data_IF_792778531164
#
_entry.id   IF_792778531164
#
_cell.length_a   1.000
_cell.length_b   1.000
_cell.length_c   1.000
_cell.angle_alpha   90.00
_cell.angle_beta   90.00
_cell.angle_gamma   90.00
#
_symmetry.space_group_name_H-M   'P 1'
#
loop_
_entity.id
_entity.type
_entity.pdbx_description
1 polymer ?
#
# COMPACT_ATOMS: atom_id res chain seq x y z
N UNK A 1 -16.89 1.12 15.09
CA UNK A 1 -15.60 0.24 15.31
C UNK A 1 -15.70 -0.14 13.60
N UNK A 2 -15.19 0.15 12.98
CA UNK A 2 -14.77 0.11 11.42
C UNK A 2 -14.34 -1.44 11.23
N UNK A 3 -15.03 -1.78 10.37
CA UNK A 3 -15.26 -3.97 9.83
C UNK A 3 -13.83 -3.53 8.90
N UNK A 4 -12.88 -4.59 9.11
CA UNK A 4 -11.42 -4.53 7.84
C UNK A 4 -12.12 -4.83 7.01
N UNK A 5 -13.38 -5.33 6.47
CA UNK A 5 -13.98 -5.60 5.27
C UNK A 5 -14.73 -4.34 4.49
N UNK A 6 -15.17 -3.80 5.55
CA UNK A 6 -15.67 -1.97 5.18
C UNK A 6 -14.53 -1.61 4.83
N UNK A 7 -13.37 -1.25 5.74
CA UNK A 7 -12.31 -0.21 5.23
C UNK A 7 -12.03 -1.05 3.66
N UNK A 8 -11.65 -2.10 3.34
CA UNK A 8 -10.74 -2.95 2.64
C UNK A 8 -12.13 -2.89 1.19
N UNK A 9 -13.63 -2.64 1.63
CA UNK A 9 -14.34 -2.43 0.20
C UNK A 9 -14.40 -1.32 -0.22
N UNK A 10 -14.54 -0.33 0.48
CA UNK A 10 -14.02 1.41 0.53
C UNK A 10 -12.79 1.61 -0.16
N UNK A 11 -11.74 1.51 0.21
CA UNK A 11 -10.59 1.56 -0.58
C UNK A 11 -10.46 0.70 -1.84
N UNK A 12 -11.49 -0.27 -1.70
CA UNK A 12 -11.56 -1.25 -3.39
C UNK A 12 -12.03 -0.73 -4.11
N UNK A 13 -12.98 0.38 -4.10
CA UNK A 13 -14.32 0.89 -4.58
C UNK A 13 -13.59 2.11 -5.22
N UNK A 14 -12.84 2.65 -4.36
CA UNK A 14 -12.39 4.46 -5.04
C UNK A 14 -10.76 3.58 -5.76
N UNK A 15 -10.42 2.58 -5.30
CA UNK A 15 -9.31 2.00 -6.96
C UNK A 15 -10.21 1.69 -8.05
N UNK A 16 -11.47 1.29 -7.93
CA UNK A 16 -12.26 0.41 -9.06
C UNK A 16 -11.42 -1.13 -9.11
N UNK A 17 -11.07 -1.66 -8.63
CA UNK A 17 -10.31 -2.49 -7.72
C UNK A 17 -11.50 -3.89 -7.88
N UNK A 18 -11.29 -5.32 -8.14
CA UNK A 18 -12.30 -6.33 -7.50
C UNK A 18 -11.64 -6.67 -6.12
N UNK A 19 -12.28 -6.74 -5.18
CA UNK A 19 -12.07 -7.13 -3.54
C UNK A 19 -10.96 -8.31 -3.67
N UNK A 20 -9.86 -8.23 -3.09
CA UNK A 20 -9.37 -9.57 -3.09
C UNK A 20 -9.89 -10.59 -1.59
N UNK A 21 -9.89 -11.54 -2.03
CA UNK A 21 -9.78 -12.31 -0.18
C UNK A 21 -8.74 -11.96 1.09
N UNK A 22 -9.64 -11.52 2.17
CA UNK A 22 -8.75 -11.20 2.97
C UNK A 22 -8.95 -12.73 3.94
N UNK A 23 -7.74 -12.83 4.48
CA UNK A 23 -6.98 -14.12 5.00
C UNK A 23 -5.92 -13.90 6.13
N UNK A 24 -6.64 -14.67 7.84
CA UNK A 24 -5.49 -14.40 8.47
C UNK A 24 -4.24 -15.47 8.02
N UNK A 25 -2.96 -15.02 8.20
CA UNK A 25 -1.91 -16.34 8.07
C UNK A 25 -0.53 -15.83 8.59
N UNK A 26 -0.47 -15.57 9.65
CA UNK A 26 0.90 -15.22 10.30
C UNK A 26 2.43 -15.85 9.54
N UNK A 27 1.55 -17.13 9.12
CA UNK A 27 2.99 -18.26 7.96
C UNK A 27 3.44 -17.77 6.85
N UNK A 28 2.80 -16.35 6.81
CA UNK A 28 2.92 -15.85 4.88
C UNK A 28 4.00 -15.26 4.69
N UNK A 29 4.00 -14.58 6.30
CA UNK A 29 5.04 -13.39 6.34
C UNK A 29 6.55 -13.48 6.56
N UNK A 30 7.16 -12.96 5.56
CA UNK A 30 8.75 -13.29 4.97
C UNK A 30 9.26 -12.70 6.54
N UNK A 31 9.02 -11.68 7.08
CA UNK A 31 9.78 -10.97 7.97
C UNK A 31 9.05 -10.56 8.66
N UNK A 32 9.44 -10.23 9.98
CA UNK A 32 8.70 -9.77 11.67
C UNK A 32 8.02 -8.50 11.57
N UNK A 33 8.60 -7.90 10.56
CA UNK A 33 8.02 -6.59 10.21
C UNK A 33 6.76 -6.31 9.60
N UNK A 34 6.54 -7.18 8.76
CA UNK A 34 5.66 -7.68 7.77
C UNK A 34 3.79 -7.61 8.59
N UNK A 35 3.00 -6.58 8.24
CA UNK A 35 1.66 -7.02 8.68
C UNK A 35 0.89 -7.69 7.32
N UNK A 36 0.82 -7.02 6.20
CA UNK A 36 0.00 -8.24 5.23
C UNK A 36 0.58 -8.23 3.81
N UNK A 37 0.24 -8.98 2.98
CA UNK A 37 1.06 -9.42 1.43
C UNK A 37 0.44 -9.98 0.68
N UNK A 38 0.14 -9.19 -0.76
CA UNK A 38 -0.70 -9.58 -1.53
C UNK A 38 -0.12 -10.76 -2.27
N UNK A 39 -0.88 -11.75 -2.75
CA UNK A 39 -0.99 -12.87 -3.48
C UNK A 39 -1.16 -12.39 -4.46
N UNK A 40 -0.71 -12.39 -6.06
CA UNK A 40 -1.37 -12.39 -7.04
C UNK A 40 -2.23 -13.56 -7.30
N UNK A 41 -2.29 -15.08 -7.94
CA UNK A 41 -2.40 -16.32 -8.00
C UNK A 41 -3.63 -16.06 -7.68
N UNK A 42 -3.99 -16.03 -6.36
CA UNK A 42 -4.95 -16.16 -5.60
C UNK A 42 -5.69 -14.81 -5.80
N UNK A 43 -5.71 -13.86 -5.67
CA UNK A 43 -6.35 -12.64 -5.49
C UNK A 43 -6.07 -12.05 -4.17
N UNK A 44 -5.28 -12.78 -3.06
CA UNK A 44 -5.67 -13.11 -1.69
C UNK A 44 -4.42 -11.72 -1.15
N UNK A 45 -5.52 -10.76 0.12
CA UNK A 45 -4.17 -10.38 0.63
C UNK A 45 -4.24 -11.40 2.07
N UNK A 46 -2.78 -11.70 2.27
CA UNK A 46 -2.93 -12.31 3.98
C UNK A 46 -2.29 -11.45 4.86
N UNK A 47 -3.02 -11.26 5.86
CA UNK A 47 -2.67 -9.85 7.32
C UNK A 47 -1.85 -11.55 8.47
N UNK A 48 -0.91 -10.75 8.89
CA UNK A 48 -0.42 -11.00 10.55
C UNK A 48 -1.47 -11.82 10.68
N UNK A 49 -2.23 -10.88 11.72
CA UNK A 49 -3.13 -11.15 12.76
C UNK A 49 -4.35 -10.67 12.50
N UNK A 50 -5.46 -10.58 13.55
CA UNK A 50 -6.74 -10.14 13.51
C UNK A 50 -7.06 -8.56 13.53
N UNK A 51 -5.96 -7.97 14.44
CA UNK A 51 -5.88 -6.54 14.94
C UNK A 51 -5.84 -5.40 13.99
N UNK A 52 -6.86 -4.73 14.04
CA UNK A 52 -7.14 -3.58 12.96
C UNK A 52 -6.87 -2.53 13.54
N UNK A 53 -5.37 -1.61 13.97
CA UNK A 53 -4.58 -0.72 14.05
C UNK A 53 -4.63 0.00 13.17
N UNK A 54 -4.17 1.30 12.59
CA UNK A 54 -3.96 1.98 11.80
C UNK A 54 -2.84 1.42 11.27
N UNK A 55 -1.74 1.04 11.50
CA UNK A 55 -0.89 0.25 10.91
C UNK A 55 -0.89 -0.60 9.94
N UNK A 56 -1.95 -1.31 10.19
CA UNK A 56 -2.55 -2.77 9.64
C UNK A 56 -3.05 -2.07 8.50
N UNK A 57 -4.21 -0.70 8.90
CA UNK A 57 -4.96 -0.14 7.31
C UNK A 57 -4.05 0.45 6.61
N UNK A 58 -3.07 1.03 7.12
CA UNK A 58 -1.52 1.39 6.50
C UNK A 58 -1.54 0.45 5.25
N UNK A 59 -0.86 -0.61 5.64
CA UNK A 59 -0.62 -1.83 5.11
C UNK A 59 -2.13 -2.34 4.27
N UNK A 60 -3.07 -2.92 4.54
CA UNK A 60 -3.64 -3.13 3.53
C UNK A 60 -3.79 -1.81 2.26
N UNK A 61 -4.17 -0.80 2.70
CA UNK A 61 -3.91 0.05 1.61
C UNK A 61 -3.10 0.37 0.78
N UNK A 62 -1.84 0.13 1.23
CA UNK A 62 -0.46 0.08 0.28
C UNK A 62 -0.50 -1.14 -0.48
N UNK A 63 -0.74 -2.25 0.07
CA UNK A 63 -1.09 -3.62 -0.64
C UNK A 63 -2.24 -3.61 -1.95
N UNK A 64 -3.40 -3.14 -1.79
CA UNK A 64 -4.12 -2.44 -2.54
C UNK A 64 -3.89 -1.77 -3.38
N UNK A 65 -3.08 -0.73 -3.60
CA UNK A 65 -2.17 0.11 -4.57
C UNK A 65 -1.79 -0.91 -5.26
N UNK A 66 -1.05 -1.83 -4.69
CA UNK A 66 -0.53 -2.27 -6.02
C UNK A 66 -0.72 -3.01 -6.66
N UNK A 67 -1.85 -3.61 -6.30
CA UNK A 67 -2.88 -4.19 -7.16
C UNK A 67 -3.70 -3.14 -8.45
N UNK A 68 -3.89 -2.14 -7.42
CA UNK A 68 -3.99 -1.13 -8.83
C UNK A 68 -3.13 -0.88 -9.43
N UNK A 69 -1.74 -0.57 -9.23
CA UNK A 69 -0.58 -0.28 -10.29
C UNK A 69 -0.90 -1.73 -11.17
N UNK A 70 -0.81 -3.25 -10.90
CA UNK A 70 -0.20 -4.22 -11.77
C UNK A 70 -2.00 -4.03 -12.48
N UNK A 71 -2.75 -3.11 -13.07
CA UNK A 71 -3.64 -3.56 -14.06
C UNK A 71 -3.02 -2.73 -15.05
N UNK A 72 -3.49 -3.29 -16.15
CA UNK A 72 -3.10 -3.54 -17.55
C UNK A 72 -2.82 -1.81 -18.27
N UNK A 73 -3.33 -0.35 -17.84
CA UNK A 73 -3.73 0.50 -18.25
C UNK A 73 -2.72 1.46 -17.36
N UNK A 74 -2.21 1.16 -16.10
CA UNK A 74 -1.50 1.51 -14.90
C UNK A 74 0.23 0.77 -15.05
N UNK A 75 0.27 -0.32 -15.36
CA UNK A 75 1.43 -1.27 -15.23
C UNK A 75 2.70 -0.34 -16.31
N UNK A 76 2.83 0.16 -17.02
CA UNK A 76 3.47 0.52 -17.51
C UNK A 76 4.42 2.24 -17.18
N UNK A 77 3.33 3.13 -16.33
CA UNK A 77 3.68 3.80 -15.65
C UNK A 77 4.22 3.20 -14.10
N UNK A 78 4.12 2.06 -13.43
CA UNK A 78 4.98 2.23 -12.28
C UNK A 78 5.74 1.35 -12.82
N UNK A 79 5.57 0.12 -13.71
CA UNK A 79 6.81 -1.35 -13.88
C UNK A 79 7.33 -1.05 -15.32
N UNK A 80 7.42 -0.55 -15.83
CA UNK A 80 8.72 -0.21 -17.00
C UNK A 80 9.90 -0.57 -16.65
N UNK A 81 10.47 0.30 -15.61
CA UNK A 81 11.54 -0.18 -14.93
C UNK A 81 11.89 -0.36 -13.65
N UNK A 82 11.07 -1.21 -12.79
CA UNK A 82 10.67 -1.88 -11.65
C UNK A 82 11.72 -2.49 -11.72
N UNK A 83 12.54 -2.94 -10.25
CA UNK A 83 13.76 -3.78 -9.92
C UNK A 83 13.27 -4.62 -8.79
N UNK A 84 13.32 -6.01 -8.66
CA UNK A 84 12.57 -6.67 -7.64
C UNK A 84 13.82 -6.33 -6.02
N UNK A 85 13.50 -6.55 -5.20
CA UNK A 85 14.29 -6.45 -3.66
C UNK A 85 15.46 -7.08 -3.99
N UNK A 86 15.45 -8.69 -4.69
CA UNK A 86 16.64 -8.73 -4.99
C UNK A 86 17.80 -8.46 -5.63
N UNK A 87 17.63 -7.62 -6.42
CA UNK A 87 18.33 -7.03 -6.99
C UNK A 87 19.04 -5.74 -6.80
N UNK A 88 18.33 -4.86 -6.05
CA UNK A 88 18.78 -3.47 -5.00
C UNK A 88 18.75 -3.30 -3.78
N UNK A 89 19.28 -2.37 -3.24
CA UNK A 89 18.93 -2.82 -1.81
C UNK A 89 17.68 -1.79 -0.99
N UNK A 90 17.35 -1.84 0.33
CA UNK A 90 15.95 -1.70 0.85
C UNK A 90 15.76 -0.06 0.46
N UNK A 91 16.80 0.81 0.51
CA UNK A 91 16.62 2.12 0.45
C UNK A 91 16.24 2.24 -1.07
N UNK A 92 16.90 2.11 -1.97
CA UNK A 92 17.25 1.97 -3.27
C UNK A 92 15.46 1.56 -3.86
N UNK A 93 15.28 0.00 -3.18
CA UNK A 93 13.89 -0.48 -3.25
C UNK A 93 12.75 0.47 -3.26
N UNK A 94 12.76 0.82 -1.63
CA UNK A 94 11.66 1.78 -1.22
C UNK A 94 11.68 3.38 -2.01
N UNK A 95 12.74 3.31 -2.58
CA UNK A 95 12.35 4.64 -3.25
C UNK A 95 11.44 4.47 -4.97
N UNK A 96 11.83 3.61 -5.45
CA UNK A 96 10.52 3.17 -6.60
C UNK A 96 9.43 3.57 -6.51
N UNK A 97 9.24 3.74 -7.66
CA UNK A 97 7.99 5.04 -8.36
C UNK A 97 6.76 4.34 -7.32
N UNK A 98 6.56 2.98 -7.50
CA UNK A 98 5.67 1.59 -7.01
C UNK A 98 5.50 1.82 -5.73
N UNK A 99 6.38 1.42 -5.15
CA UNK A 99 6.51 2.26 -3.63
C UNK A 99 5.92 3.27 -2.49
N UNK A 100 6.74 4.25 -3.47
CA UNK A 100 6.50 5.70 -2.97
C UNK A 100 5.14 5.53 -3.33
N UNK A 101 4.60 5.88 -4.27
CA UNK A 101 2.93 5.56 -4.70
C UNK A 101 1.99 4.90 -3.94
N UNK A 102 2.45 3.71 -3.41
CA UNK A 102 1.61 3.00 -2.48
C UNK A 102 1.37 3.47 -1.03
N UNK A 103 2.73 3.71 -0.44
CA UNK A 103 2.88 4.35 0.60
C UNK A 103 2.19 5.81 0.59
N UNK A 104 2.47 6.39 -0.75
CA UNK A 104 1.44 7.71 -0.30
C UNK A 104 0.48 7.44 -0.58
N UNK A 105 -0.48 6.86 -1.51
CA UNK A 105 -1.84 6.06 -1.71
C UNK A 105 -2.34 5.84 0.29
N UNK A 106 -1.33 4.95 1.13
CA UNK A 106 -1.63 4.68 2.18
C UNK A 106 -1.79 5.71 3.25
N UNK A 107 -0.78 6.38 2.93
CA UNK A 107 -0.93 7.90 3.80
C UNK A 107 -2.47 8.64 3.85
N UNK A 108 -2.91 8.92 1.92
CA UNK A 108 -4.00 9.92 2.33
C UNK A 108 -5.26 8.79 3.14
N UNK A 109 -5.14 7.94 2.42
CA UNK A 109 -6.47 6.48 3.25
C UNK A 109 -6.18 6.99 4.47
N UNK A 110 -5.25 6.94 5.31
CA UNK A 110 -5.65 7.22 6.70
C UNK A 110 -5.57 8.64 7.11
N UNK A 111 -5.23 9.70 6.34
CA UNK A 111 -5.33 11.23 6.57
C UNK A 111 -6.73 11.13 6.59
N UNK A 112 -7.38 10.49 5.02
CA UNK A 112 -9.15 11.22 4.61
C UNK A 112 -9.97 10.47 6.05
N UNK A 113 -9.94 8.84 6.31
CA UNK A 113 -10.84 8.29 6.96
C UNK A 113 -10.25 8.80 8.35
N UNK A 114 -9.11 8.72 8.92
CA UNK A 114 -9.33 8.74 10.26
C UNK A 114 -8.48 10.34 11.16
N UNK A 115 -8.42 11.29 10.08
CA UNK A 115 -7.64 12.69 10.33
C UNK A 115 -6.43 12.58 10.97
N UNK A 116 -5.88 11.83 10.65
CA UNK A 116 -4.57 11.39 11.68
C UNK A 116 -3.56 11.28 10.44
N UNK A 117 -1.96 11.73 10.65
CA UNK A 117 -1.17 11.81 9.85
C UNK A 117 0.02 10.68 10.39
N UNK A 118 0.09 9.79 9.22
CA UNK A 118 1.09 8.31 9.69
C UNK A 118 2.71 8.68 10.61
N UNK A 119 2.86 8.36 11.29
CA UNK A 119 4.25 8.87 11.66
C UNK A 119 5.65 7.73 11.20
N UNK A 120 5.64 7.15 9.97
CA UNK A 120 6.51 6.73 9.38
C UNK A 120 7.62 6.42 10.29
N UNK A 121 7.20 5.25 11.39
CA UNK A 121 8.26 5.00 12.36
C UNK A 121 9.36 3.99 11.64
N UNK A 122 10.62 4.53 11.49
CA UNK A 122 11.60 3.07 11.23
C UNK A 122 12.17 3.42 9.20
N UNK A 123 11.13 4.16 8.84
CA UNK A 123 11.51 4.84 7.45
C UNK A 123 12.31 5.95 7.60
N UNK A 124 13.48 5.86 6.11
CA UNK A 124 14.14 7.00 5.85
C UNK A 124 13.79 8.30 5.59
N UNK A 125 14.41 9.09 5.80
CA UNK A 125 13.90 10.51 5.85
C UNK A 125 13.62 11.20 4.66
N UNK A 126 14.30 10.64 3.66
CA UNK A 126 14.36 10.65 2.12
C UNK A 126 13.12 10.08 1.88
N UNK A 127 13.09 9.01 1.97
CA UNK A 127 11.88 8.01 1.22
C UNK A 127 10.30 9.29 1.40
N UNK A 128 10.60 9.58 3.56
CA UNK A 128 9.31 10.18 3.89
C UNK A 128 9.25 11.55 2.31
N UNK A 129 9.73 12.07 2.65
CA UNK A 129 10.00 13.02 1.36
C UNK A 129 9.37 12.98 0.30
N UNK A 130 9.89 11.60 -0.28
CA UNK A 130 8.86 11.62 -1.36
C UNK A 130 8.30 10.99 -1.56
N UNK A 131 7.75 10.22 -0.31
CA UNK A 131 5.52 10.14 -0.01
C UNK A 131 5.43 11.45 0.06
N UNK A 132 5.81 12.72 0.43
CA UNK A 132 4.96 13.18 1.01
C UNK A 132 4.85 14.08 -0.75
N UNK A 133 5.87 14.23 -1.17
CA UNK A 133 5.81 15.13 -2.44
C UNK A 133 4.15 14.73 -3.38
N UNK A 134 4.36 12.80 -3.41
CA UNK A 134 3.69 12.19 -4.22
C UNK A 134 1.99 12.08 -3.96
N UNK A 135 2.11 12.49 -2.53
CA UNK A 135 0.55 12.79 -2.01
C UNK A 135 0.18 13.76 -2.56
N UNK A 136 0.89 14.80 -2.61
CA UNK A 136 0.13 16.20 -2.99
C UNK A 136 0.20 16.06 -4.46
N UNK A 137 1.04 15.51 -5.39
CA UNK A 137 0.78 15.00 -6.65
C UNK A 137 -0.82 14.16 -7.14
N UNK A 138 -0.96 13.14 -6.19
CA UNK A 138 -2.57 12.33 -5.97
C UNK A 138 -3.10 13.36 -5.89
N UNK A 139 -3.36 14.12 -5.02
CA UNK A 139 -3.92 15.16 -4.92
C UNK A 139 -4.42 15.80 -6.33
N UNK A 140 -3.35 16.13 -6.76
CA UNK A 140 -3.74 17.21 -8.16
C UNK A 140 -4.38 16.42 -8.94
N UNK A 141 -3.73 15.17 -8.84
CA UNK A 141 -4.63 14.26 -9.88
C UNK A 141 -6.13 14.00 -9.69
N UNK A 142 -6.37 14.35 -8.56
CA UNK A 142 -7.71 13.19 -8.15
C UNK A 142 -9.06 14.83 -8.30
N UNK A 143 -8.13 15.45 -8.36
CA UNK A 143 -8.74 17.46 -8.40
C UNK A 143 -8.51 17.82 -9.93
N UNK A 144 -8.43 17.59 -10.73
CA UNK A 144 -7.77 17.93 -12.05
C UNK A 144 -8.98 16.72 -13.03
#
# INVERSE_FOLDING_TARGET
MNDTNNIVAQVCDLLKIKTPKIVVSPKKMLTKTMLALYETEHNTIYLKNKTIDLDMIFTIAHELRHVWQLKPENKNRFFNNYKERTEIDLLEYNKQLPEVDANAFASITIIELFQCMPLYKGMDQEIVKLIKTRIQEIYKEMNS
#
